data_IF_153426981978
#
_entry.id   IF_153426981978
#
_cell.length_a   1.000
_cell.length_b   1.000
_cell.length_c   1.000
_cell.angle_alpha   90.00
_cell.angle_beta   90.00
_cell.angle_gamma   90.00
#
_symmetry.space_group_name_H-M   'P 1'
#
loop_
_entity.id
_entity.type
_entity.pdbx_description
1 polymer ?
#
# COMPACT_ATOMS: atom_id res chain seq x y z
N UNK A 1 13.46 9.40 21.05
CA UNK A 1 12.62 9.20 20.52
C UNK A 1 12.20 8.45 19.31
N UNK A 2 11.27 7.35 18.71
CA UNK A 2 11.35 6.91 17.39
C UNK A 2 11.29 7.40 16.30
N UNK A 3 12.11 7.55 15.54
CA UNK A 3 11.77 8.46 14.32
C UNK A 3 11.33 7.40 13.09
N UNK A 4 9.85 7.72 12.96
CA UNK A 4 9.10 6.61 12.21
C UNK A 4 9.07 6.74 10.79
N UNK A 5 9.37 7.66 10.25
CA UNK A 5 9.64 7.98 8.84
C UNK A 5 10.97 7.53 8.42
N UNK A 6 11.63 7.29 8.93
CA UNK A 6 13.17 6.44 8.49
C UNK A 6 13.32 5.08 9.01
N UNK A 7 12.26 4.59 10.30
CA UNK A 7 11.68 3.33 9.95
C UNK A 7 11.07 2.52 9.18
N UNK A 8 10.50 3.55 9.07
CA UNK A 8 9.36 2.88 6.89
C UNK A 8 10.36 2.50 6.01
N UNK A 9 11.34 4.07 5.41
CA UNK A 9 11.99 3.63 4.73
C UNK A 9 13.21 2.31 4.55
N UNK A 10 13.31 2.37 6.36
CA UNK A 10 14.14 1.29 6.01
C UNK A 10 14.00 0.02 6.18
N UNK A 11 12.68 -0.13 6.23
CA UNK A 11 11.65 -1.67 5.98
C UNK A 11 11.59 -1.33 4.02
N UNK A 12 11.48 -0.43 3.77
CA UNK A 12 11.15 -0.72 2.49
C UNK A 12 12.60 -0.76 1.28
N UNK A 13 13.95 -0.88 2.09
CA UNK A 13 15.08 -0.82 1.74
C UNK A 13 15.37 -2.32 1.62
N UNK A 14 15.14 -3.46 2.30
CA UNK A 14 14.65 -4.46 2.22
C UNK A 14 14.93 -5.28 0.71
N UNK A 15 13.89 -4.72 -0.03
CA UNK A 15 13.93 -5.18 -1.41
C UNK A 15 14.18 -3.88 -2.23
N UNK A 16 14.47 -2.27 -1.97
CA UNK A 16 14.90 -1.75 -3.37
C UNK A 16 16.51 -1.32 -2.89
N UNK A 17 17.21 -1.96 -1.59
CA UNK A 17 18.42 -1.78 -1.57
C UNK A 17 18.74 -2.37 -0.36
N UNK A 18 18.91 -3.71 -0.67
CA UNK A 18 19.50 -4.91 0.27
C UNK A 18 20.06 -4.65 1.00
N UNK A 19 21.33 -4.55 0.18
CA UNK A 19 23.08 -4.50 0.92
C UNK A 19 22.82 -3.25 2.06
N UNK A 20 22.36 -2.02 2.08
CA UNK A 20 22.01 -0.81 2.50
C UNK A 20 20.97 -1.80 3.82
N UNK A 21 20.36 -2.07 3.49
CA UNK A 21 19.23 -2.48 4.54
C UNK A 21 19.86 -3.63 5.45
N UNK A 22 20.69 -4.67 4.85
CA UNK A 22 21.94 -5.44 5.67
C UNK A 22 22.31 -4.83 6.80
N UNK A 23 23.07 -3.89 6.27
CA UNK A 23 24.06 -3.05 7.09
C UNK A 23 23.47 -2.12 8.43
N UNK A 24 21.96 -1.99 8.20
CA UNK A 24 21.49 -1.00 8.63
C UNK A 24 19.94 -1.54 9.46
N UNK A 25 19.62 -2.83 9.36
CA UNK A 25 18.67 -3.62 10.15
C UNK A 25 18.79 -3.91 11.62
N UNK A 26 20.02 -3.66 12.46
CA UNK A 26 20.08 -3.79 13.73
C UNK A 26 19.74 -2.25 13.98
N UNK A 27 19.28 -1.49 13.73
CA UNK A 27 18.47 -0.18 14.31
C UNK A 27 17.18 -0.05 14.43
N UNK A 28 16.60 -0.91 13.72
CA UNK A 28 14.95 -1.46 13.78
C UNK A 28 14.70 -1.69 15.05
N UNK A 29 13.73 -1.62 15.67
CA UNK A 29 13.23 -2.49 16.64
C UNK A 29 12.63 -3.66 16.72
N UNK A 30 12.75 -4.77 17.18
CA UNK A 30 12.35 -6.03 17.55
C UNK A 30 11.17 -5.91 17.34
N UNK A 31 10.25 -6.67 16.32
CA UNK A 31 9.29 -6.98 16.37
C UNK A 31 9.06 -8.28 16.80
N UNK A 32 7.58 -8.67 17.21
CA UNK A 32 6.80 -9.74 17.52
C UNK A 32 6.71 -10.12 16.17
N UNK A 33 6.37 -11.61 16.26
CA UNK A 33 6.19 -12.44 14.98
C UNK A 33 4.19 -12.51 14.65
N UNK A 34 3.56 -11.66 15.83
CA UNK A 34 2.42 -11.24 15.76
C UNK A 34 2.24 -10.17 14.98
N UNK A 35 3.00 -9.19 14.87
CA UNK A 35 2.67 -7.70 14.43
C UNK A 35 3.45 -7.89 13.16
N UNK A 36 4.32 -8.89 12.63
CA UNK A 36 4.82 -8.60 11.50
C UNK A 36 3.21 -9.82 11.10
N UNK A 37 3.06 -10.92 11.27
CA UNK A 37 2.02 -11.48 10.81
C UNK A 37 1.01 -10.67 10.31
N UNK A 38 0.38 -9.36 11.60
CA UNK A 38 -1.00 -8.82 11.56
C UNK A 38 -0.93 -7.72 10.39
N UNK A 39 1.04 -7.47 9.81
CA UNK A 39 1.10 -6.27 9.08
C UNK A 39 0.67 -6.93 7.87
N UNK A 40 1.29 -8.00 7.23
CA UNK A 40 1.46 -9.22 6.21
C UNK A 40 -0.31 -9.57 5.77
N UNK A 41 -0.91 -9.64 7.21
CA UNK A 41 -2.17 -10.03 7.02
C UNK A 41 -3.28 -8.78 5.91
N UNK A 42 -2.98 -7.72 7.07
CA UNK A 42 -3.64 -6.56 6.34
C UNK A 42 -3.22 -6.16 4.87
N UNK A 43 -1.95 -6.01 4.40
CA UNK A 43 -1.33 -5.92 3.24
C UNK A 43 -1.55 -6.87 2.48
N UNK A 44 -1.86 -8.14 2.47
CA UNK A 44 -2.45 -8.79 1.45
C UNK A 44 -3.85 -8.91 1.01
N UNK A 45 -4.33 -8.49 1.91
CA UNK A 45 -5.85 -8.20 1.63
C UNK A 45 -5.67 -6.94 1.29
N UNK A 46 -5.28 -5.76 1.36
CA UNK A 46 -5.48 -4.41 0.87
C UNK A 46 -4.79 -5.20 -0.50
N UNK A 47 -3.98 -5.22 -1.20
CA UNK A 47 -3.54 -6.08 -2.00
C UNK A 47 -4.37 -6.48 -3.24
N UNK A 48 -5.38 -7.56 -2.69
CA UNK A 48 -6.32 -8.11 -2.99
C UNK A 48 -7.32 -7.72 -3.44
N UNK A 49 -7.59 -6.98 -2.54
CA UNK A 49 -8.62 -5.14 -2.67
C UNK A 49 -8.48 -4.41 -4.10
N UNK A 50 -7.23 -4.39 -4.26
CA UNK A 50 -6.66 -3.18 -5.38
C UNK A 50 -6.58 -4.14 -6.34
N UNK A 51 -6.26 -5.54 -6.85
CA UNK A 51 -5.89 -5.77 -8.17
C UNK A 51 -7.54 -5.61 -8.62
N UNK A 52 -8.50 -6.36 -8.65
CA UNK A 52 -9.65 -5.77 -9.43
C UNK A 52 -10.00 -4.51 -9.09
N UNK A 53 -9.45 -3.30 -8.96
CA UNK A 53 -9.76 -1.83 -9.21
C UNK A 53 -9.01 -1.47 -10.48
N UNK A 54 -7.27 -1.96 -10.51
CA UNK A 54 -6.52 -1.99 -11.20
C UNK A 54 -7.12 -2.46 -12.51
N UNK A 55 -7.45 -3.32 -12.50
CA UNK A 55 -8.11 -4.69 -13.64
C UNK A 55 -9.56 -3.49 -14.53
N UNK A 56 -10.30 -2.96 -13.59
CA UNK A 56 -11.81 -2.19 -13.62
C UNK A 56 -11.37 -0.44 -14.45
N UNK A 57 -10.28 -0.31 -13.64
CA UNK A 57 -9.73 1.44 -14.01
C UNK A 57 -8.43 1.38 -14.23
N UNK A 58 -7.64 0.53 -15.48
CA UNK A 58 -6.41 0.64 -15.51
C UNK A 58 -5.58 2.30 -16.19
N UNK A 59 -6.07 2.86 -16.30
CA UNK A 59 -5.32 4.24 -16.52
C UNK A 59 -5.46 5.07 -15.31
N UNK A 60 -6.63 4.68 -14.44
CA UNK A 60 -6.21 5.38 -12.85
C UNK A 60 -5.14 4.49 -12.27
N UNK A 61 -5.29 3.60 -12.73
CA UNK A 61 -4.00 2.54 -11.93
C UNK A 61 -2.54 2.64 -12.34
N UNK A 62 -2.58 3.23 -13.57
CA UNK A 62 -1.35 3.48 -14.14
C UNK A 62 -0.37 4.79 -13.67
N UNK A 63 -1.25 5.86 -12.88
CA UNK A 63 -1.07 6.60 -12.38
C UNK A 63 0.12 6.04 -11.07
N UNK A 64 -0.50 4.75 -10.31
CA UNK A 64 0.24 4.49 -9.53
C UNK A 64 1.63 3.54 -9.40
N UNK A 65 1.82 3.35 -8.22
CA UNK A 65 3.16 2.25 -8.02
C UNK A 65 2.79 0.91 -8.75
N UNK A 66 3.80 0.38 -9.17
CA UNK A 66 3.33 -1.39 -9.89
C UNK A 66 2.95 -1.89 -8.09
N UNK A 67 2.06 -2.75 -8.07
CA UNK A 67 1.80 -3.45 -7.32
C UNK A 67 2.01 -4.41 -6.31
N UNK A 68 3.55 -5.55 -7.31
CA UNK A 68 3.38 -6.59 -5.86
C UNK A 68 5.48 -6.40 -5.93
N UNK A 69 6.16 -6.46 -4.79
CA UNK A 69 7.19 -6.45 -4.65
C UNK A 69 8.61 -6.65 -5.77
N UNK A 70 8.05 -7.81 -6.63
CA UNK A 70 8.93 -8.17 -7.96
C UNK A 70 9.07 -7.41 -8.68
N UNK A 71 8.44 -6.16 -8.97
CA UNK A 71 8.47 -4.89 -9.38
C UNK A 71 9.40 -4.12 -8.95
N UNK A 72 10.24 -4.08 -7.53
CA UNK A 72 10.48 -3.67 -6.81
C UNK A 72 12.12 -3.44 -7.64
N UNK A 73 12.60 -2.13 -7.27
CA UNK A 73 14.17 -1.90 -7.83
C UNK A 73 14.73 -0.75 -7.55
N UNK A 74 15.98 -0.26 -7.40
CA UNK A 74 16.67 0.77 -7.25
C UNK A 74 15.97 2.08 -7.60
N UNK A 75 15.33 2.78 -6.52
CA UNK A 75 14.61 3.72 -6.81
C UNK A 75 13.23 3.59 -7.25
N UNK A 76 12.73 2.41 -7.19
CA UNK A 76 11.53 2.23 -7.29
C UNK A 76 10.39 1.30 -6.14
N UNK A 77 9.96 1.56 -5.70
CA UNK A 77 9.08 1.11 -4.71
C UNK A 77 7.66 0.45 -4.92
N UNK A 78 6.77 -0.57 -4.86
CA UNK A 78 6.08 -0.96 -4.93
C UNK A 78 5.21 -0.78 -3.79
N UNK A 79 3.65 -1.08 -4.50
CA UNK A 79 2.38 -0.88 -3.83
C UNK A 79 2.58 -1.32 -2.21
N UNK A 80 2.94 -2.78 -2.56
CA UNK A 80 3.27 -3.84 -1.44
C UNK A 80 4.42 -3.54 -0.23
N UNK A 81 5.51 -3.13 -0.94
CA UNK A 81 6.95 -2.57 -0.71
C UNK A 81 6.86 -1.35 0.88
N UNK A 82 5.98 -0.28 0.44
CA UNK A 82 5.93 0.90 0.60
C UNK A 82 4.71 1.00 1.83
N UNK A 83 3.41 -0.05 1.73
CA UNK A 83 2.76 -0.20 2.58
C UNK A 83 3.34 -0.83 3.32
N UNK A 84 3.71 -2.27 3.45
CA UNK A 84 4.32 -2.91 4.71
C UNK A 84 5.18 -2.22 4.89
N UNK A 85 6.07 -1.17 4.87
CA UNK A 85 7.20 -0.75 5.39
C UNK A 85 6.38 0.18 6.24
N UNK A 86 5.74 0.77 6.03
CA UNK A 86 4.62 1.75 7.18
C UNK A 86 4.09 0.91 8.00
N UNK A 87 3.15 -0.03 7.77
CA UNK A 87 2.12 -0.70 8.51
C UNK A 87 3.19 -1.51 10.10
N UNK A 88 4.29 -1.58 9.89
CA UNK A 88 5.71 -2.31 10.36
C UNK A 88 6.19 -1.31 11.93
N UNK A 89 5.47 -0.07 11.12
CA UNK A 89 6.09 1.01 12.05
C UNK A 89 4.94 1.20 13.35
N UNK A 90 3.41 0.44 12.79
CA UNK A 90 2.59 0.78 13.88
C UNK A 90 2.77 -0.18 14.98
N UNK A 91 1.84 0.56 15.97
CA UNK A 91 1.68 -0.88 17.38
C UNK A 91 1.22 -2.22 17.02
N UNK A 92 1.22 -2.98 17.70
CA UNK A 92 0.62 -4.07 17.68
C UNK A 92 -0.95 -3.68 17.86
N UNK A 93 -1.51 -2.63 18.88
CA UNK A 93 -2.94 -2.66 18.95
C UNK A 93 -3.52 -2.02 18.02
N UNK A 94 -2.62 -0.94 17.51
CA UNK A 94 -3.17 -0.07 15.53
C UNK A 94 -3.49 -1.03 14.85
N UNK A 95 -2.56 -1.90 14.46
CA UNK A 95 -2.40 -3.14 13.27
C UNK A 95 -3.85 -4.11 13.96
N UNK A 96 -3.87 -4.17 14.63
CA UNK A 96 -5.48 -4.79 15.44
C UNK A 96 -6.65 -4.55 15.04
N UNK A 97 -6.88 -2.95 15.24
CA UNK A 97 -8.02 -2.33 14.86
C UNK A 97 -8.16 -2.40 13.61
N UNK A 98 -6.85 -1.95 12.72
CA UNK A 98 -7.29 -1.76 11.33
C UNK A 98 -7.43 -3.04 10.73
N UNK A 99 -6.74 -4.33 11.19
CA UNK A 99 -7.47 -5.33 10.69
C UNK A 99 -9.02 -5.90 10.76
N UNK A 100 -9.32 -5.40 12.06
CA UNK A 100 -10.42 -5.67 12.48
C UNK A 100 -11.76 -4.63 11.41
N UNK A 101 -11.47 -3.78 11.24
CA UNK A 101 -12.06 -2.62 10.71
C UNK A 101 -11.94 -3.07 9.14
N UNK A 102 -10.86 -4.05 8.45
CA UNK A 102 -10.56 -3.70 7.10
C UNK A 102 -11.71 -5.02 6.79
N UNK A 103 -11.36 -6.04 7.66
CA UNK A 103 -12.37 -7.13 7.32
C UNK A 103 -13.80 -7.05 7.66
N UNK A 104 -14.14 -6.25 8.75
CA UNK A 104 -15.98 -5.63 9.31
C UNK A 104 -16.13 -4.99 7.71
N UNK A 105 -15.45 -4.07 7.20
CA UNK A 105 -15.83 -3.61 6.24
C UNK A 105 -16.01 -4.60 4.63
N UNK A 106 -15.13 -5.30 4.61
CA UNK A 106 -15.39 -6.54 3.63
C UNK A 106 -16.37 -7.45 3.95
N UNK A 107 -16.87 -7.79 5.04
CA UNK A 107 -17.71 -8.24 5.16
C UNK A 107 -19.37 -7.69 5.15
N UNK A 108 -19.61 -6.56 4.70
CA UNK A 108 -20.00 -5.73 4.60
C UNK A 108 -20.31 -5.55 2.51
N UNK A 109 -19.84 -6.32 2.12
CA UNK A 109 -19.47 -5.77 0.98
C UNK A 109 -18.55 -4.55 0.16
N UNK A 110 -17.99 -4.04 1.63
CA UNK A 110 -17.28 -2.59 1.12
C UNK A 110 -15.69 -3.37 0.88
N UNK A 111 -15.05 -2.41 -0.19
CA UNK A 111 -13.49 -2.45 -0.30
C UNK A 111 -12.95 -1.11 0.23
N UNK A 112 -11.89 -1.10 0.95
CA UNK A 112 -11.29 -0.22 1.42
C UNK A 112 -10.30 0.51 0.75
N UNK A 113 -9.90 -0.40 -0.12
CA UNK A 113 -8.89 0.11 -0.76
C UNK A 113 -9.78 0.54 -2.40
N UNK A 114 -11.12 0.29 -2.96
CA UNK A 114 -11.94 1.03 -3.41
C UNK A 114 -12.21 2.47 -2.89
N UNK A 115 -12.40 2.56 -1.72
CA UNK A 115 -13.10 4.13 -1.07
C UNK A 115 -11.65 4.83 -1.01
N UNK A 116 -10.77 4.44 -0.70
CA UNK A 116 -9.27 5.21 -0.61
C UNK A 116 -8.97 5.97 -2.41
N UNK A 117 -9.48 4.80 -3.49
CA UNK A 117 -8.84 5.32 -4.45
C UNK A 117 -9.98 6.19 -4.75
N UNK A 118 -11.29 6.05 -4.53
CA UNK A 118 -12.44 6.98 -5.20
C UNK A 118 -11.70 8.35 -4.31
N UNK A 119 -11.74 8.27 -3.07
CA UNK A 119 -11.23 9.67 -2.12
C UNK A 119 -10.30 10.37 -3.24
N UNK A 120 -9.11 9.33 -3.54
CA UNK A 120 -8.41 10.01 -4.18
C UNK A 120 -8.22 10.82 -5.24
N UNK A 121 -9.21 9.81 -6.34
CA UNK A 121 -9.42 11.10 -7.43
C UNK A 121 -10.56 11.77 -7.82
N UNK A 122 -11.21 12.33 -6.28
CA UNK A 122 -12.42 12.99 -6.11
C UNK A 122 -11.41 14.30 -5.50
N UNK A 123 -10.22 14.24 -4.80
CA UNK A 123 -9.52 15.35 -4.66
C UNK A 123 -8.68 15.90 -5.81
N UNK A 124 -8.92 15.34 -7.12
CA UNK A 124 -8.31 16.03 -8.06
C UNK A 124 -9.27 16.98 -8.69
N UNK A 125 -10.35 16.64 -8.54
CA UNK A 125 -11.46 17.40 -9.01
C UNK A 125 -12.36 16.08 -10.07
N UNK A 126 -12.20 14.91 -9.64
CA UNK A 126 -13.47 14.43 -10.61
C UNK A 126 -14.35 14.06 -9.64
N UNK A 127 -15.38 13.03 -10.39
CA UNK A 127 -16.86 12.94 -9.47
C UNK A 127 -17.15 11.94 -8.82
N UNK A 128 -15.90 11.02 -9.52
CA UNK A 128 -15.91 9.38 -9.93
C UNK A 128 -14.78 8.42 -10.73
N UNK A 129 -15.02 7.16 -10.08
CA UNK A 129 -13.59 6.16 -10.53
C UNK A 129 -13.78 6.28 -11.88
N UNK A 130 -15.33 6.46 -12.49
CA UNK A 130 -15.28 5.90 -14.11
C UNK A 130 -14.73 7.51 -14.65
N UNK A 131 -15.20 8.51 -14.29
CA UNK A 131 -15.25 9.51 -14.64
C UNK A 131 -13.57 9.96 -15.35
N UNK A 132 -13.14 9.66 -13.84
CA UNK A 132 -11.41 9.87 -14.02
C UNK A 132 -10.83 8.52 -14.95
N UNK A 133 -11.07 7.42 -15.09
CA UNK A 133 -10.67 6.60 -16.08
C UNK A 133 -10.80 7.17 -17.31
N UNK A 134 -12.44 7.29 -17.70
CA UNK A 134 -12.69 7.93 -18.86
C UNK A 134 -11.87 9.30 -19.50
N UNK A 135 -11.48 10.28 -18.69
CA UNK A 135 -10.53 11.10 -18.64
C UNK A 135 -9.24 11.00 -18.95
N UNK A 136 -8.64 10.05 -18.53
CA UNK A 136 -7.46 9.64 -18.49
C UNK A 136 -7.00 8.87 -19.74
N UNK A 137 -7.73 7.74 -20.58
CA UNK A 137 -7.82 6.91 -21.61
C UNK A 137 -8.07 8.16 -22.54
N UNK A 138 -8.94 9.39 -22.54
CA UNK A 138 -8.90 10.16 -23.71
C UNK A 138 -7.79 10.79 -24.19
N UNK A 139 -7.03 11.18 -22.44
CA UNK A 139 -5.84 11.49 -22.63
C UNK A 139 -4.69 10.72 -23.54
N UNK A 140 -4.58 9.54 -23.54
CA UNK A 140 -3.92 8.80 -24.11
C UNK A 140 -4.34 8.37 -25.47
N UNK A 141 -5.11 8.56 -25.72
CA UNK A 141 -5.61 8.72 -27.17
C UNK A 141 -5.53 10.16 -28.30
N UNK A 142 -4.42 10.92 -27.73
CA UNK A 142 -5.14 12.68 -28.01
C UNK A 142 -3.61 12.49 -28.54
#
# INVERSE_FOLDING_TARGET
GRNLVAEKYLHMMKYTHPAEYEAQKQFLPLMSEEKVALANAICDEMLAQTVPLREAYPHVGETGRPLFSDADRHGFTSVQTYQLGELLTYSEKTLRLFKTHLFALKAEGRSLAREITSRGVCSYGFSSLEEAEMFLAARQKG
#
